data_IF_658804893940
#
_entry.id   IF_658804893940
#
_cell.length_a   1.000
_cell.length_b   1.000
_cell.length_c   1.000
_cell.angle_alpha   90.00
_cell.angle_beta   90.00
_cell.angle_gamma   90.00
#
_symmetry.space_group_name_H-M   'P 1'
#
loop_
_entity.id
_entity.type
_entity.pdbx_description
1 polymer ?
#
# COMPACT_ATOMS: atom_id res chain seq x y z
N UNK A 1 -30.42 23.95 22.02
CA UNK A 1 -29.78 23.32 21.12
C UNK A 1 -29.94 22.06 21.17
N UNK A 2 -30.34 21.50 19.98
CA UNK A 2 -30.69 19.62 19.61
C UNK A 2 -29.39 19.41 19.20
N UNK A 3 -28.42 18.50 19.79
CA UNK A 3 -27.60 17.69 19.24
C UNK A 3 -27.27 17.68 17.73
N UNK A 4 -26.65 18.19 17.16
CA UNK A 4 -26.33 17.34 15.76
C UNK A 4 -26.16 16.22 15.11
N UNK A 5 -27.10 15.44 15.35
CA UNK A 5 -26.56 13.57 15.59
C UNK A 5 -25.71 13.69 14.06
N UNK A 6 -24.88 13.17 14.39
CA UNK A 6 -23.77 13.31 13.12
C UNK A 6 -23.99 11.78 12.98
N UNK A 7 -25.14 11.69 11.65
CA UNK A 7 -25.85 10.13 11.34
C UNK A 7 -24.65 9.53 10.42
N UNK A 8 -24.04 10.45 9.59
CA UNK A 8 -22.60 9.82 8.74
C UNK A 8 -21.75 8.92 9.49
N UNK A 9 -21.77 9.62 10.64
CA UNK A 9 -20.32 9.20 11.54
C UNK A 9 -20.78 7.91 12.38
N UNK A 10 -21.87 7.67 12.81
CA UNK A 10 -22.54 6.49 13.64
C UNK A 10 -23.14 5.25 12.43
N UNK A 11 -23.48 5.75 11.59
CA UNK A 11 -23.61 4.72 10.24
C UNK A 11 -22.49 4.10 10.25
N UNK A 12 -21.45 4.52 10.00
CA UNK A 12 -19.60 4.35 9.57
C UNK A 12 -18.90 3.67 11.02
N UNK A 13 -19.26 4.05 11.97
CA UNK A 13 -18.83 3.36 13.14
C UNK A 13 -19.56 1.95 13.18
N UNK A 14 -20.67 1.85 13.17
CA UNK A 14 -21.63 0.70 13.08
C UNK A 14 -20.78 -0.10 12.40
N UNK A 15 -20.39 0.32 10.71
CA UNK A 15 -19.79 -0.59 9.72
C UNK A 15 -18.44 -0.75 10.21
N UNK A 16 -17.75 -0.39 11.07
CA UNK A 16 -16.22 -0.51 11.41
C UNK A 16 -16.33 -1.58 12.22
N UNK A 17 -17.08 -1.28 13.01
CA UNK A 17 -17.87 -1.60 14.29
C UNK A 17 -17.80 -3.50 14.27
N UNK A 18 -19.01 -3.74 13.16
CA UNK A 18 -18.98 -5.10 12.15
C UNK A 18 -17.78 -5.53 11.71
N UNK A 19 -17.04 -4.93 11.04
CA UNK A 19 -15.80 -5.34 10.46
C UNK A 19 -14.50 -5.37 11.65
N UNK A 20 -14.27 -5.42 12.47
CA UNK A 20 -14.01 -5.58 13.88
C UNK A 20 -14.20 -6.73 14.14
N UNK A 21 -15.16 -6.37 14.78
CA UNK A 21 -15.80 -8.22 14.75
C UNK A 21 -15.65 -9.35 14.32
N UNK A 22 -15.55 -9.00 13.11
CA UNK A 22 -15.08 -9.97 11.86
C UNK A 22 -13.68 -10.26 11.99
N UNK A 23 -12.53 -9.37 12.90
CA UNK A 23 -10.97 -9.61 12.71
C UNK A 23 -10.92 -11.49 13.07
N UNK A 24 -9.70 -11.68 12.19
CA UNK A 24 -9.36 -13.04 12.55
C UNK A 24 -8.69 -12.99 14.50
N UNK A 25 -9.23 -13.15 15.34
CA UNK A 25 -8.96 -13.27 16.29
C UNK A 25 -9.41 -14.88 17.30
N UNK A 26 -8.69 -15.02 18.69
CA UNK A 26 -9.40 -16.00 18.91
C UNK A 26 -9.23 -18.11 18.53
N UNK A 27 -10.41 -18.25 18.31
CA UNK A 27 -10.37 -19.81 18.11
C UNK A 27 -9.98 -19.53 16.12
N UNK A 28 -10.37 -18.55 15.42
CA UNK A 28 -10.17 -18.61 14.29
C UNK A 28 -8.75 -18.60 14.10
N UNK A 29 -7.92 -17.48 14.96
CA UNK A 29 -6.35 -17.39 14.69
C UNK A 29 -6.04 -18.64 15.21
N UNK A 30 -6.27 -19.45 16.35
CA UNK A 30 -5.79 -20.74 16.71
C UNK A 30 -5.85 -21.64 15.62
N UNK A 31 -7.05 -21.92 15.25
CA UNK A 31 -7.33 -22.78 13.53
C UNK A 31 -6.21 -22.52 12.62
N UNK A 32 -5.69 -21.57 12.44
CA UNK A 32 -4.70 -21.03 11.70
C UNK A 32 -3.71 -21.79 12.23
N UNK A 33 -3.08 -21.52 13.15
CA UNK A 33 -1.87 -21.70 14.08
C UNK A 33 -1.62 -23.06 14.06
N UNK A 34 -2.53 -24.24 14.38
CA UNK A 34 -2.97 -25.33 14.40
C UNK A 34 -2.88 -26.14 13.11
N UNK A 35 -2.68 -25.29 11.72
CA UNK A 35 -3.45 -26.13 10.96
C UNK A 35 -1.52 -26.58 10.52
N UNK A 36 -1.28 -27.95 10.60
CA UNK A 36 -0.07 -28.95 10.82
C UNK A 36 0.71 -28.67 9.48
N UNK A 37 -0.37 -28.66 8.26
CA UNK A 37 0.41 -28.70 6.92
C UNK A 37 -0.10 -27.45 6.14
N UNK A 38 0.51 -27.17 5.36
CA UNK A 38 0.26 -26.62 4.18
C UNK A 38 -1.39 -26.68 3.77
N UNK A 39 -1.80 -27.45 3.24
CA UNK A 39 -3.38 -27.82 2.63
C UNK A 39 -4.45 -27.53 3.59
N UNK A 40 -3.82 -27.70 4.49
CA UNK A 40 -5.11 -27.92 5.88
C UNK A 40 -5.31 -26.01 6.13
N UNK A 41 -3.76 -25.15 6.23
CA UNK A 41 -3.87 -23.84 6.34
C UNK A 41 -4.31 -22.97 5.01
N UNK A 42 -3.96 -23.62 3.67
CA UNK A 42 -4.80 -23.04 2.65
C UNK A 42 -6.55 -23.59 2.94
N UNK A 43 -6.91 -24.27 3.37
CA UNK A 43 -8.11 -24.67 3.62
C UNK A 43 -8.73 -23.61 4.64
N UNK A 44 -8.06 -23.30 5.44
CA UNK A 44 -8.47 -22.74 6.93
C UNK A 44 -8.91 -20.84 5.64
N UNK A 45 -7.48 -20.30 4.86
CA UNK A 45 -7.44 -19.27 4.32
C UNK A 45 -8.56 -18.87 3.41
N UNK A 46 -9.04 -20.36 2.65
CA UNK A 46 -9.70 -20.45 1.78
C UNK A 46 -11.21 -20.19 2.45
N UNK A 47 -11.35 -20.36 3.44
CA UNK A 47 -13.02 -20.35 3.94
C UNK A 47 -12.96 -19.09 4.64
N UNK A 48 -12.06 -18.25 4.79
CA UNK A 48 -11.54 -16.63 4.83
C UNK A 48 -11.89 -15.80 3.63
N UNK A 49 -11.97 -16.41 2.85
CA UNK A 49 -12.42 -15.32 1.40
C UNK A 49 -11.05 -15.40 0.74
N UNK A 50 -9.96 -15.81 1.19
CA UNK A 50 -8.72 -15.77 -0.03
C UNK A 50 -8.43 -16.74 -0.90
N UNK A 51 -8.06 -16.90 -1.88
CA UNK A 51 -7.78 -16.98 -3.27
C UNK A 51 -6.72 -17.80 -3.27
N UNK A 52 -5.72 -16.60 -3.36
CA UNK A 52 -4.46 -16.79 -3.32
C UNK A 52 -3.27 -17.30 -2.13
N UNK A 53 -3.01 -18.85 -2.17
CA UNK A 53 -2.63 -18.91 -0.52
C UNK A 53 -1.10 -19.61 -0.84
N UNK A 54 -0.53 -19.72 -1.67
CA UNK A 54 1.03 -19.02 -1.95
C UNK A 54 1.53 -17.83 -1.07
N UNK A 55 2.68 -18.05 -0.62
CA UNK A 55 2.74 -17.28 0.86
C UNK A 55 3.06 -15.97 -0.06
N UNK A 56 3.93 -15.41 -1.25
CA UNK A 56 3.57 -14.48 -2.01
C UNK A 56 3.15 -13.79 -2.46
N UNK A 57 2.13 -14.34 -2.92
CA UNK A 57 0.76 -13.87 -3.73
C UNK A 57 -0.25 -13.89 -2.46
N UNK A 58 -0.32 -14.45 -1.17
CA UNK A 58 -1.28 -14.64 -0.21
C UNK A 58 -0.93 -12.94 0.30
N UNK A 59 0.01 -12.27 0.71
CA UNK A 59 0.42 -11.19 0.93
C UNK A 59 -0.22 -9.88 0.60
N UNK A 60 0.21 -10.25 -0.89
CA UNK A 60 -0.31 -9.09 -1.50
C UNK A 60 -2.06 -9.26 -2.18
N UNK A 61 -3.07 -10.22 -1.85
CA UNK A 61 -3.94 -10.16 -1.76
C UNK A 61 -4.62 -9.59 -0.64
N UNK A 62 -3.88 -10.20 0.54
CA UNK A 62 -4.31 -9.66 2.06
C UNK A 62 -4.14 -7.94 2.02
N UNK A 63 -3.22 -7.42 1.67
CA UNK A 63 -2.86 -5.90 1.28
C UNK A 63 -4.00 -5.01 0.86
N UNK A 64 -4.39 -6.00 -0.54
CA UNK A 64 -5.23 -5.27 -1.60
C UNK A 64 -6.34 -5.44 -0.91
N UNK A 65 -6.91 -6.44 -0.18
CA UNK A 65 -8.42 -6.54 0.15
C UNK A 65 -8.25 -5.70 1.46
N UNK A 66 -7.35 -5.62 2.22
CA UNK A 66 -7.65 -4.44 2.89
C UNK A 66 -7.82 -2.77 2.62
N UNK A 67 -6.95 -3.26 1.49
CA UNK A 67 -7.22 -1.46 1.09
C UNK A 67 -8.38 -1.32 0.33
N UNK A 68 -9.27 -2.14 -0.63
CA UNK A 68 -10.54 -2.11 -0.90
C UNK A 68 -11.24 -1.55 -0.06
N UNK A 69 -11.28 -2.52 1.40
CA UNK A 69 -12.05 -2.19 2.62
C UNK A 69 -11.69 -0.48 2.65
N UNK A 70 -10.76 -0.13 2.97
CA UNK A 70 -10.59 0.70 3.31
C UNK A 70 -11.16 2.34 2.54
N UNK A 71 -10.76 2.10 1.38
CA UNK A 71 -11.24 2.49 0.14
C UNK A 71 -12.74 2.72 -0.08
N UNK A 72 -13.45 1.70 0.35
CA UNK A 72 -15.17 1.43 0.49
C UNK A 72 -15.90 2.43 1.68
N UNK A 73 -14.66 2.28 2.79
CA UNK A 73 -14.97 3.22 3.86
C UNK A 73 -15.39 4.91 3.43
N UNK A 74 -13.74 4.60 2.92
CA UNK A 74 -13.48 6.46 2.38
C UNK A 74 -14.78 7.02 1.13
N UNK A 75 -14.66 6.22 0.55
CA UNK A 75 -16.05 6.78 -0.37
C UNK A 75 -17.06 6.50 0.44
N UNK A 76 -17.50 6.89 1.25
CA UNK A 76 -18.92 6.97 2.34
C UNK A 76 -18.44 8.28 3.25
N UNK A 77 -17.80 8.50 3.19
CA UNK A 77 -17.28 9.78 4.24
C UNK A 77 -17.18 11.17 3.57
N UNK A 78 -17.68 12.18 4.30
CA UNK A 78 -17.39 13.36 3.95
C UNK A 78 -15.84 13.71 3.73
N UNK A 79 -15.17 14.48 2.95
CA UNK A 79 -13.95 15.24 2.50
C UNK A 79 -12.90 15.25 3.76
N UNK A 80 -13.46 16.17 4.36
CA UNK A 80 -12.16 15.74 5.86
C UNK A 80 -11.77 14.46 6.56
N UNK A 81 -12.95 13.53 6.58
CA UNK A 81 -12.52 12.53 7.10
C UNK A 81 -11.54 11.03 6.44
N UNK A 82 -12.35 11.74 4.81
CA UNK A 82 -12.21 10.68 3.57
C UNK A 82 -9.95 11.10 3.14
N UNK A 83 -9.89 12.35 3.99
CA UNK A 83 -8.36 12.75 3.85
C UNK A 83 -7.47 11.50 4.69
N UNK A 84 -8.22 11.26 5.58
CA UNK A 84 -7.36 10.14 6.92
C UNK A 84 -7.38 9.18 6.29
N UNK A 85 -8.07 8.14 5.40
CA UNK A 85 -8.42 7.06 4.07
C UNK A 85 -7.15 7.03 3.49
N UNK A 86 -7.26 7.87 2.38
CA UNK A 86 -6.68 8.68 1.50
C UNK A 86 -4.91 8.41 1.53
N UNK A 87 -4.32 9.07 3.02
CA UNK A 87 -3.36 8.81 3.39
C UNK A 87 -2.48 7.53 3.65
N UNK A 88 -4.10 6.72 4.58
CA UNK A 88 -3.45 5.16 4.61
C UNK A 88 -3.27 4.36 3.35
N UNK A 89 -4.31 4.63 2.25
CA UNK A 89 -4.29 4.19 1.09
C UNK A 89 -3.27 4.87 0.31
N UNK A 90 -2.68 5.86 0.30
CA UNK A 90 -1.09 6.35 -0.50
C UNK A 90 -0.11 5.87 0.15
N UNK A 91 -0.12 5.63 1.35
CA UNK A 91 0.96 4.83 1.80
C UNK A 91 1.55 3.59 0.85
N UNK A 92 0.74 2.80 0.18
CA UNK A 92 1.09 2.05 -0.83
C UNK A 92 1.74 2.71 -2.04
N UNK A 93 1.49 3.53 -2.66
CA UNK A 93 2.57 3.97 -3.78
C UNK A 93 3.81 4.11 -3.24
N UNK A 94 4.01 4.98 -1.55
CA UNK A 94 5.03 4.87 -1.57
C UNK A 94 6.15 3.57 -1.24
N UNK A 95 5.75 2.59 -1.00
CA UNK A 95 5.86 1.76 -0.93
C UNK A 95 6.25 0.64 -2.12
N UNK A 96 5.87 1.11 -3.02
CA UNK A 96 6.07 0.13 -4.51
C UNK A 96 7.03 1.40 -5.13
N UNK A 97 7.12 2.85 -5.01
CA UNK A 97 7.73 3.60 -5.15
C UNK A 97 9.32 3.03 -4.48
N UNK A 98 9.31 3.19 -3.23
CA UNK A 98 10.73 1.98 -3.03
C UNK A 98 11.16 0.63 -3.64
N UNK A 99 10.04 0.36 -3.60
CA UNK A 99 10.25 -0.89 -4.09
C UNK A 99 10.91 -0.88 -5.99
N UNK A 100 10.68 -0.15 -6.71
CA UNK A 100 10.77 0.43 -7.48
C UNK A 100 12.31 1.14 -7.89
N UNK A 101 12.60 1.82 -6.79
CA UNK A 101 14.49 2.77 -6.46
C UNK A 101 15.04 1.30 -6.34
N UNK A 102 14.94 0.30 -5.06
CA UNK A 102 15.60 -0.54 -5.37
C UNK A 102 15.80 -1.48 -6.42
N UNK A 103 14.76 -1.89 -7.21
CA UNK A 103 15.04 -2.83 -8.12
C UNK A 103 16.27 -2.24 -9.48
N UNK A 104 15.92 -0.73 -9.55
CA UNK A 104 16.52 0.18 -10.50
C UNK A 104 17.65 0.56 -10.15
N UNK A 105 18.66 0.54 -9.01
CA UNK A 105 19.71 1.38 -8.30
C UNK A 105 20.53 0.20 -7.52
N UNK A 106 19.41 -1.23 -6.96
CA UNK A 106 20.54 -2.22 -6.56
C UNK A 106 20.10 -3.26 -7.42
N UNK A 107 20.11 -3.81 -8.79
CA UNK A 107 19.74 -5.29 -9.27
C UNK A 107 20.47 -6.42 -9.05
N UNK A 108 20.08 -6.52 -7.65
CA UNK A 108 20.59 -8.01 -7.05
C UNK A 108 19.47 -8.92 -7.01
N UNK A 109 18.37 -8.64 -6.94
CA UNK A 109 17.00 -9.19 -6.90
C UNK A 109 16.75 -10.20 -8.08
N UNK A 110 16.41 -11.82 -7.75
CA UNK A 110 16.17 -13.06 -8.17
C UNK A 110 14.60 -12.83 -8.16
N UNK A 111 13.83 -12.21 -7.74
CA UNK A 111 12.14 -12.28 -7.91
C UNK A 111 11.51 -11.18 -8.68
N UNK A 112 10.72 -11.64 -9.41
CA UNK A 112 9.69 -10.74 -10.34
C UNK A 112 9.14 -9.54 -9.81
N UNK A 113 9.44 -8.57 -9.86
CA UNK A 113 9.01 -6.77 -9.33
C UNK A 113 7.82 -7.04 -9.21
N UNK A 114 7.02 -7.88 -10.53
CA UNK A 114 5.56 -7.58 -10.53
C UNK A 114 4.93 -8.30 -9.20
N UNK A 115 5.70 -9.61 -8.95
CA UNK A 115 5.02 -10.00 -7.12
C UNK A 115 5.80 -9.55 -6.19
N UNK A 116 5.91 -8.39 -6.35
CA UNK A 116 5.93 -7.50 -4.96
C UNK A 116 5.88 -6.29 -5.05
N UNK A 117 5.02 -5.61 -6.35
CA UNK A 117 4.13 -4.63 -5.89
C UNK A 117 3.03 -4.58 -5.55
N UNK A 118 2.06 -3.45 -4.98
CA UNK A 118 0.26 -3.97 -4.93
C UNK A 118 0.22 -2.80 -5.40
N UNK A 119 -0.89 -3.51 -6.62
CA UNK A 119 -1.71 -2.58 -7.82
C UNK A 119 -2.78 -2.42 -7.13
N UNK A 120 -3.43 -0.77 -6.76
CA UNK A 120 -4.48 -0.76 -6.08
C UNK A 120 -5.19 -0.05 -7.44
N UNK A 121 -6.50 0.03 -8.17
CA UNK A 121 -7.19 0.37 -8.97
C UNK A 121 -7.33 1.87 -8.93
N UNK A 122 -7.44 2.14 -7.75
CA UNK A 122 -7.61 4.26 -7.71
C UNK A 122 -5.90 4.48 -7.36
N UNK A 123 -4.63 3.92 -7.16
CA UNK A 123 -3.48 4.41 -7.28
C UNK A 123 -2.70 4.66 -8.36
N UNK A 124 -1.53 5.21 -8.89
CA UNK A 124 -1.23 5.41 -10.03
C UNK A 124 -0.42 3.85 -10.22
N UNK A 125 -0.55 3.50 -11.72
CA UNK A 125 0.50 2.48 -12.23
C UNK A 125 1.67 2.66 -12.60
N UNK A 126 2.46 1.65 -12.22
CA UNK A 126 4.25 1.97 -12.18
C UNK A 126 4.21 0.48 -13.27
N UNK A 127 4.43 1.50 -14.73
CA UNK A 127 5.03 1.05 -15.42
C UNK A 127 6.30 0.56 -15.40
N UNK A 128 6.47 -0.40 -14.71
CA UNK A 128 7.82 -1.46 -14.28
C UNK A 128 8.49 -1.83 -15.41
N UNK A 129 7.89 -1.89 -16.60
CA UNK A 129 9.08 -2.33 -17.92
C UNK A 129 9.43 -1.22 -18.21
N UNK A 130 9.04 0.18 -18.48
CA UNK A 130 9.45 1.31 -18.91
C UNK A 130 10.49 1.74 -18.09
N UNK A 131 9.90 1.78 -16.89
CA UNK A 131 10.75 2.80 -15.88
C UNK A 131 12.40 1.63 -15.35
N UNK A 132 12.20 0.28 -15.52
CA UNK A 132 13.63 -0.55 -15.46
C UNK A 132 14.48 -0.53 -16.75
N UNK A 133 13.49 0.08 -17.52
CA UNK A 133 14.69 -0.16 -18.64
C UNK A 133 15.67 1.35 -18.81
N UNK A 134 14.91 2.39 -18.26
CA UNK A 134 15.54 3.91 -18.44
C UNK A 134 16.42 3.85 -18.14
N UNK A 135 17.74 4.18 -18.87
CA UNK A 135 18.98 4.30 -17.85
C UNK A 135 19.20 5.84 -17.27
N UNK A 136 18.57 6.87 -18.08
CA UNK A 136 19.10 8.20 -17.64
C UNK A 136 17.90 8.37 -16.58
N UNK A 137 18.47 9.31 -15.55
CA UNK A 137 17.42 9.61 -14.37
C UNK A 137 16.73 10.27 -14.18
N UNK A 138 16.75 11.49 -15.24
CA UNK A 138 15.78 12.66 -15.48
C UNK A 138 14.65 12.16 -16.27
N UNK A 139 15.21 11.26 -17.41
CA UNK A 139 14.45 10.32 -18.20
C UNK A 139 12.91 9.38 -17.53
N UNK A 140 13.85 8.53 -16.18
CA UNK A 140 12.95 7.91 -15.47
C UNK A 140 12.09 8.57 -14.40
N UNK A 141 12.50 10.05 -14.07
CA UNK A 141 11.35 10.79 -12.96
C UNK A 141 10.31 11.67 -14.34
N UNK A 142 10.60 11.43 -15.31
CA UNK A 142 9.73 11.98 -16.33
C UNK A 142 8.34 11.27 -16.57
N UNK A 143 8.91 9.49 -15.93
CA UNK A 143 7.86 8.58 -16.37
C UNK A 143 7.21 8.14 -15.36
N UNK A 144 8.07 8.40 -14.01
CA UNK A 144 7.20 8.44 -12.22
C UNK A 144 6.07 8.89 -12.69
N UNK A 145 5.07 7.84 -12.32
CA UNK A 145 3.77 8.07 -11.81
C UNK A 145 3.40 8.54 -10.33
N UNK A 146 2.55 10.15 -10.52
CA UNK A 146 2.63 10.61 -9.40
C UNK A 146 1.32 10.60 -8.52
N UNK A 147 1.36 10.23 -7.40
CA UNK A 147 0.17 10.39 -6.25
C UNK A 147 -0.52 11.83 -6.15
N UNK A 148 0.45 12.64 -6.01
CA UNK A 148 0.20 14.09 -5.77
C UNK A 148 1.51 14.73 -6.44
N UNK A 149 0.39 16.25 -7.18
CA UNK A 149 1.95 16.74 -7.90
C UNK A 149 3.09 17.14 -7.51
N UNK A 150 2.87 17.82 -6.39
CA UNK A 150 3.41 18.55 -4.94
C UNK A 150 4.99 17.91 -5.10
N UNK A 151 4.80 16.45 -5.28
CA UNK A 151 5.91 15.75 -4.77
C UNK A 151 7.00 15.60 -6.03
N UNK A 152 6.60 15.82 -7.31
CA UNK A 152 7.56 16.14 -8.11
C UNK A 152 8.88 16.52 -7.94
N UNK A 153 9.22 17.46 -7.47
CA UNK A 153 10.36 17.94 -7.07
C UNK A 153 11.26 17.08 -5.66
N UNK A 154 10.35 17.74 -4.23
CA UNK A 154 11.26 16.87 -3.51
C UNK A 154 11.78 14.97 -4.43
N UNK A 155 10.60 14.04 -4.72
CA UNK A 155 10.84 12.57 -5.55
C UNK A 155 12.19 13.29 -6.17
N UNK A 156 12.40 13.92 -7.24
CA UNK A 156 13.42 14.21 -7.89
C UNK A 156 14.59 14.38 -7.32
N UNK A 157 14.93 15.19 -6.51
CA UNK A 157 16.12 15.41 -5.18
C UNK A 157 16.12 14.29 -4.62
N UNK A 158 15.08 13.23 -4.34
CA UNK A 158 15.84 12.48 -3.52
C UNK A 158 16.43 11.11 -4.71
N UNK A 159 15.68 10.99 -5.89
CA UNK A 159 16.26 10.52 -6.84
C UNK A 159 17.70 10.38 -7.29
N UNK A 160 17.83 11.65 -7.28
CA UNK A 160 18.84 12.09 -7.82
C UNK A 160 20.34 11.60 -6.88
N UNK A 161 20.35 11.86 -5.91
CA UNK A 161 20.81 11.65 -4.35
C UNK A 161 21.39 10.32 -4.43
N UNK A 162 20.34 9.69 -4.47
CA UNK A 162 20.11 8.28 -4.53
C UNK A 162 21.00 7.47 -6.12
N UNK A 163 21.09 7.80 -6.84
CA UNK A 163 21.85 7.65 -8.09
C UNK A 163 23.33 8.50 -8.07
N UNK A 164 23.78 9.36 -7.04
CA UNK A 164 24.99 9.79 -6.92
C UNK A 164 25.40 8.78 -5.91
N UNK A 165 24.93 8.58 -4.77
CA UNK A 165 25.40 7.91 -3.02
C UNK A 165 24.82 6.21 -3.50
N UNK A 166 23.93 5.89 -3.89
CA UNK A 166 23.44 4.45 -4.00
C UNK A 166 23.13 3.89 -2.82
N UNK A 167 22.94 5.33 -1.67
CA UNK A 167 22.53 4.81 -0.45
C UNK A 167 20.76 4.35 -0.30
N UNK A 168 20.40 3.42 -0.39
CA UNK A 168 19.09 3.18 -0.44
C UNK A 168 18.19 3.07 0.77
N UNK A 169 18.63 3.22 2.04
CA UNK A 169 18.61 3.37 3.02
C UNK A 169 18.06 4.99 3.56
N UNK A 170 18.75 6.12 2.88
CA UNK A 170 18.73 6.90 3.20
C UNK A 170 17.28 7.35 2.48
N UNK A 171 17.18 6.97 1.04
CA UNK A 171 16.22 7.32 0.17
C UNK A 171 15.11 6.98 0.51
N UNK A 172 15.20 5.62 1.22
CA UNK A 172 13.91 4.93 1.51
C UNK A 172 13.42 5.95 2.66
N UNK A 173 14.34 6.73 3.74
CA UNK A 173 14.02 7.25 4.71
C UNK A 173 13.21 8.76 4.33
N UNK A 174 13.72 9.44 3.38
CA UNK A 174 13.78 10.16 2.63
C UNK A 174 12.42 9.98 2.16
N UNK A 175 11.71 9.42 0.91
CA UNK A 175 10.62 9.10 0.99
C UNK A 175 9.41 8.75 1.64
N UNK A 176 9.95 8.65 3.14
CA UNK A 176 8.77 8.59 4.46
C UNK A 176 8.39 9.48 4.96
N UNK A 177 9.78 10.66 5.22
CA UNK A 177 9.60 11.90 5.70
C UNK A 177 8.60 13.08 4.46
N UNK A 178 9.06 12.78 3.19
CA UNK A 178 8.39 12.97 2.20
C UNK A 178 6.39 12.78 2.57
N UNK A 179 6.22 11.10 2.29
CA UNK A 179 4.74 11.01 2.66
C UNK A 179 3.92 11.68 4.20
N UNK A 180 5.31 11.66 4.94
CA UNK A 180 4.86 12.49 6.53
C UNK A 180 4.21 13.82 6.68
N UNK A 181 5.24 14.37 5.88
CA UNK A 181 5.40 15.64 5.45
C UNK A 181 4.18 16.18 5.15
N UNK A 182 3.70 15.83 4.11
CA UNK A 182 2.27 15.76 3.17
C UNK A 182 0.81 15.79 4.22
N UNK A 183 1.08 14.79 4.87
CA UNK A 183 0.46 14.31 5.97
C UNK A 183 -0.19 15.06 7.27
N UNK A 184 0.77 15.83 7.45
CA UNK A 184 0.88 16.97 8.80
C UNK A 184 0.61 18.74 8.05
N UNK A 185 1.00 18.58 6.84
CA UNK A 185 0.56 19.62 6.28
C UNK A 185 -1.02 20.37 6.05
#
# INVERSE_FOLDING_TARGET
MKPLINVSHDFIFTKLHGMWANAIRGNTLERLFKSTTVENLQRELAALGFTNTRRDSFHKELIEREMATLNSIRNQLGHRMAAFYDALIARVYYENLKTILNYRFLPELEADITALLVELPWLPEFSTSELLKTKDVDAFLKHLPLVNEEDAEPLAAITRELNDSLDIMAAECAVDQLFYANLVA
#
